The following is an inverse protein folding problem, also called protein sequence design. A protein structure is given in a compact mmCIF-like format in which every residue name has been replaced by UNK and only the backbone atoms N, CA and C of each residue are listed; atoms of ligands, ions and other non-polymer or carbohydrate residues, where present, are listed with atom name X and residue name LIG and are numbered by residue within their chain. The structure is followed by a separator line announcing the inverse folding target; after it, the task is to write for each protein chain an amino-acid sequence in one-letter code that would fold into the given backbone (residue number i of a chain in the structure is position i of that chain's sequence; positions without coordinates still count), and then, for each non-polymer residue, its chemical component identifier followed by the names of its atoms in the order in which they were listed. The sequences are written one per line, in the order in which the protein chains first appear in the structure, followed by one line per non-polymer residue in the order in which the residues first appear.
data_IF_863892175280
#
_entry.id   IF_863892175280
#
_cell.length_a   1.000
_cell.length_b   1.000
_cell.length_c   1.000
_cell.angle_alpha   90.00
_cell.angle_beta   90.00
_cell.angle_gamma   90.00
#
_symmetry.space_group_name_H-M   'P 1'
#
loop_
_entity.id
_entity.type
_entity.pdbx_description
1 polymer ?
#
# COMPACT_ATOMS: atom_id res chain seq x y z
N UNK A 1 -10.06 77.75 -35.67
CA UNK A 1 -11.37 77.38 -34.80
C UNK A 1 -10.74 76.80 -33.86
N UNK A 2 -10.88 77.23 -32.62
CA UNK A 2 -9.89 76.43 -31.31
C UNK A 2 -10.88 75.32 -30.45
N UNK A 3 -10.47 74.48 -30.59
CA UNK A 3 -11.50 73.08 -29.90
C UNK A 3 -11.64 73.61 -28.30
N UNK A 4 -12.36 74.03 -27.82
CA UNK A 4 -12.66 73.79 -26.42
C UNK A 4 -12.95 72.19 -25.72
N UNK A 5 -11.62 72.74 -25.13
CA UNK A 5 -11.03 71.32 -24.30
C UNK A 5 -12.09 71.29 -22.84
N UNK A 6 -13.19 70.73 -22.90
CA UNK A 6 -14.09 70.28 -21.61
C UNK A 6 -12.91 70.16 -21.07
N UNK A 7 -13.14 70.56 -19.41
CA UNK A 7 -12.74 70.69 -18.19
C UNK A 7 -13.03 69.49 -17.94
N UNK A 8 -12.27 68.18 -17.49
CA UNK A 8 -12.74 67.36 -16.77
C UNK A 8 -13.27 67.31 -15.59
N UNK A 9 -14.56 66.74 -15.41
CA UNK A 9 -15.56 66.86 -14.08
C UNK A 9 -14.30 66.40 -13.00
N UNK A 10 -14.21 67.44 -12.36
CA UNK A 10 -13.73 67.42 -10.58
C UNK A 10 -15.00 66.24 -10.14
N UNK A 11 -15.09 65.35 -10.19
CA UNK A 11 -15.58 64.09 -9.70
C UNK A 11 -14.73 63.72 -8.34
N UNK A 12 -15.05 64.76 -7.00
CA UNK A 12 -14.37 64.84 -6.22
C UNK A 12 -13.48 63.45 -5.46
N UNK A 13 -12.21 64.08 -5.15
CA UNK A 13 -11.19 62.60 -4.88
C UNK A 13 -11.74 61.87 -3.56
N UNK A 14 -12.44 62.80 -2.77
CA UNK A 14 -13.51 62.11 -1.66
C UNK A 14 -14.39 60.98 -2.41
N UNK A 15 -15.00 61.16 -3.15
CA UNK A 15 -16.40 59.63 -3.87
C UNK A 15 -15.10 58.61 -4.30
N UNK A 16 -14.18 58.60 -4.72
CA UNK A 16 -13.08 57.67 -5.08
C UNK A 16 -12.24 57.34 -3.87
N UNK A 17 -11.84 57.77 -3.25
CA UNK A 17 -11.16 57.60 -1.57
C UNK A 17 -12.73 56.51 -1.05
N UNK A 18 -13.61 57.17 -0.89
CA UNK A 18 -15.37 56.68 -0.34
C UNK A 18 -15.39 55.42 -0.74
N UNK A 19 -15.28 54.87 -2.26
CA UNK A 19 -14.95 53.55 -3.04
C UNK A 19 -14.06 52.62 -2.73
N UNK A 20 -12.56 53.40 -2.20
CA UNK A 20 -11.63 52.08 -2.40
C UNK A 20 -11.53 51.75 -0.69
N UNK A 21 -11.89 53.02 0.37
CA UNK A 21 -12.32 52.29 1.60
C UNK A 21 -13.45 51.64 1.93
N UNK A 22 -14.45 51.73 1.35
CA UNK A 22 -15.58 51.01 1.51
C UNK A 22 -15.53 49.41 0.45
N UNK A 23 -14.47 49.43 -0.47
CA UNK A 23 -14.55 48.04 -1.36
C UNK A 23 -13.55 47.30 -0.53
N UNK A 24 -12.21 47.74 -0.12
CA UNK A 24 -10.91 47.58 1.04
C UNK A 24 -11.41 46.85 1.64
N UNK A 25 -12.91 47.98 2.84
CA UNK A 25 -13.13 47.19 4.02
C UNK A 25 -13.63 46.16 3.63
N UNK A 26 -14.62 45.77 2.89
CA UNK A 26 -15.36 44.70 2.44
C UNK A 26 -14.78 43.04 2.48
N UNK A 27 -13.95 43.81 1.64
CA UNK A 27 -12.46 42.33 1.25
C UNK A 27 -12.04 42.39 2.68
N UNK A 28 -11.82 43.10 3.09
CA UNK A 28 -10.96 42.63 4.82
C UNK A 28 -12.03 42.13 5.85
N UNK A 29 -13.35 42.48 5.73
CA UNK A 29 -14.25 41.85 6.35
C UNK A 29 -14.46 40.72 6.39
N UNK A 30 -14.56 40.53 4.66
CA UNK A 30 -14.63 38.90 4.31
C UNK A 30 -13.56 37.93 4.66
N UNK A 31 -12.26 37.92 4.15
CA UNK A 31 -11.06 37.34 4.57
C UNK A 31 -10.97 36.94 6.09
N UNK A 32 -11.23 38.48 7.40
CA UNK A 32 -11.63 37.62 8.81
C UNK A 32 -12.56 36.77 8.96
N UNK A 33 -13.71 36.93 8.09
CA UNK A 33 -14.68 35.96 8.29
C UNK A 33 -14.88 34.65 7.56
N UNK A 34 -13.99 34.29 6.87
CA UNK A 34 -13.15 33.16 6.14
C UNK A 34 -12.22 32.56 7.10
N UNK A 35 -11.04 33.33 7.99
CA UNK A 35 -10.26 32.74 8.74
C UNK A 35 -11.00 32.55 10.06
N UNK A 36 -12.11 33.52 10.39
CA UNK A 36 -12.42 33.07 11.87
C UNK A 36 -13.63 31.60 11.53
N UNK A 37 -14.18 31.71 10.61
CA UNK A 37 -14.90 30.37 10.11
C UNK A 37 -13.65 28.97 10.14
N UNK A 38 -12.75 29.38 9.22
CA UNK A 38 -11.86 28.11 9.23
C UNK A 38 -11.22 28.21 10.31
N UNK A 39 -10.93 28.42 11.35
CA UNK A 39 -10.37 28.41 12.88
C UNK A 39 -11.38 27.55 13.65
N UNK A 40 -12.65 27.77 13.50
CA UNK A 40 -13.99 26.72 14.18
C UNK A 40 -13.97 25.68 13.25
N UNK A 41 -14.01 25.78 11.58
CA UNK A 41 -14.02 24.67 11.21
C UNK A 41 -12.71 23.36 11.95
N UNK A 42 -11.66 24.19 11.49
CA UNK A 42 -10.49 23.34 12.11
C UNK A 42 -10.43 22.50 13.30
N UNK A 43 -11.02 23.22 14.29
CA UNK A 43 -10.97 22.92 15.55
C UNK A 43 -12.53 21.35 15.59
N UNK A 44 -13.15 21.76 14.86
CA UNK A 44 -14.30 20.88 15.28
C UNK A 44 -13.66 19.48 13.95
N UNK A 45 -13.26 19.65 13.15
CA UNK A 45 -13.29 19.10 12.07
C UNK A 45 -12.07 17.88 12.88
N UNK A 46 -10.83 18.41 13.75
CA UNK A 46 -9.83 17.62 14.44
C UNK A 46 -10.58 17.18 15.39
N UNK A 47 -11.43 17.35 16.24
CA UNK A 47 -12.06 16.88 17.43
C UNK A 47 -13.00 15.97 16.73
N UNK A 48 -13.81 15.94 15.73
CA UNK A 48 -14.51 15.25 15.34
C UNK A 48 -13.85 14.21 14.70
N UNK A 49 -12.70 14.47 14.02
CA UNK A 49 -11.71 13.36 13.92
C UNK A 49 -11.49 12.21 15.23
N UNK A 50 -11.22 13.04 15.96
CA UNK A 50 -10.59 12.34 17.19
C UNK A 50 -11.50 11.37 17.72
N UNK A 51 -12.34 11.92 17.93
CA UNK A 51 -13.62 11.11 18.56
C UNK A 51 -14.33 9.79 17.69
N UNK A 52 -14.13 10.37 16.29
CA UNK A 52 -14.42 9.26 15.11
C UNK A 52 -13.53 7.43 15.37
N UNK A 53 -12.02 8.38 15.68
CA UNK A 53 -10.70 7.42 15.58
C UNK A 53 -11.05 6.89 17.13
N UNK A 54 -11.88 7.32 17.59
CA UNK A 54 -11.74 6.63 19.14
C UNK A 54 -13.02 5.84 18.94
N UNK A 55 -13.71 5.58 18.80
CA UNK A 55 -15.14 5.35 18.26
C UNK A 55 -14.58 4.05 17.80
N UNK A 56 -14.13 4.47 16.42
CA UNK A 56 -14.16 3.44 15.13
C UNK A 56 -12.92 2.44 16.09
N UNK A 57 -12.01 1.94 17.34
CA UNK A 57 -11.47 1.21 18.04
C UNK A 57 -10.04 1.24 17.54
N UNK A 58 -9.62 2.27 16.67
CA UNK A 58 -8.47 2.85 16.32
C UNK A 58 -7.26 2.82 17.32
N UNK A 59 -7.17 3.00 18.03
CA UNK A 59 -6.32 2.95 19.63
C UNK A 59 -6.12 1.77 19.75
N UNK A 60 -6.66 0.73 19.78
CA UNK A 60 -6.47 -0.90 20.22
C UNK A 60 -6.18 -1.59 18.47
N UNK A 61 -6.28 -0.62 16.89
CA UNK A 61 -5.92 -1.02 16.25
C UNK A 61 -4.73 -0.93 15.73
N UNK A 62 -4.40 0.22 16.01
CA UNK A 62 -2.60 0.56 15.89
C UNK A 62 -1.52 0.04 17.12
N UNK A 63 -2.52 -0.59 18.31
CA UNK A 63 -1.38 -0.86 19.17
C UNK A 63 -0.12 -1.97 18.37
N UNK A 64 0.91 -2.11 19.02
CA UNK A 64 1.97 -2.98 18.50
C UNK A 64 2.45 -2.80 17.16
N UNK A 65 1.54 -1.56 16.00
CA UNK A 65 2.29 -1.21 14.83
C UNK A 65 3.31 -0.48 14.61
N UNK A 66 4.23 -1.00 13.62
CA UNK A 66 5.10 -0.28 13.54
C UNK A 66 5.17 1.54 13.34
N UNK A 67 3.64 2.00 13.27
CA UNK A 67 3.45 3.12 13.29
C UNK A 67 2.89 3.86 14.42
N UNK A 68 2.30 3.16 15.49
CA UNK A 68 2.68 3.67 16.70
C UNK A 68 3.92 3.89 17.66
N UNK A 69 5.16 2.79 17.48
CA UNK A 69 5.75 2.82 17.66
C UNK A 69 6.74 4.72 17.06
N UNK A 70 6.64 4.87 16.12
CA UNK A 70 6.82 5.51 15.15
C UNK A 70 6.36 7.17 15.70
N UNK A 71 5.28 7.42 15.94
CA UNK A 71 4.49 7.87 16.67
C UNK A 71 4.65 8.28 17.91
N UNK A 72 4.91 7.50 18.57
CA UNK A 72 5.55 7.17 20.42
C UNK A 72 7.22 7.54 20.54
N UNK A 73 8.05 7.78 19.51
CA UNK A 73 9.17 8.16 19.34
C UNK A 73 9.28 9.92 18.90
N UNK A 74 7.79 10.99 18.84
CA UNK A 74 7.54 11.94 18.38
C UNK A 74 6.98 12.33 19.86
N UNK A 75 6.90 11.49 20.94
CA UNK A 75 6.06 11.96 22.34
C UNK A 75 4.48 12.25 22.03
N UNK A 76 4.09 11.92 20.55
CA UNK A 76 2.57 11.52 20.25
C UNK A 76 1.68 10.37 19.71
N UNK A 77 0.62 10.27 20.00
CA UNK A 77 -0.38 9.24 19.70
C UNK A 77 -0.62 9.92 18.04
N UNK A 78 -0.62 8.21 17.43
CA UNK A 78 -1.28 8.14 15.87
C UNK A 78 -2.74 9.27 15.94
N UNK A 79 -3.80 9.06 16.95
CA UNK A 79 -4.90 10.20 16.66
C UNK A 79 -4.80 11.24 16.73
N UNK A 80 -3.71 11.91 17.89
CA UNK A 80 -3.28 12.96 17.73
C UNK A 80 -2.46 13.64 16.58
N UNK A 81 -1.60 12.81 15.99
CA UNK A 81 -0.98 13.53 14.37
C UNK A 81 -2.07 13.30 13.37
N UNK A 82 -3.15 12.20 13.84
CA UNK A 82 -4.81 12.30 12.80
C UNK A 82 -5.27 13.56 13.08
N UNK A 83 -5.22 14.28 13.99
CA UNK A 83 -5.92 14.91 14.84
C UNK A 83 -5.66 16.43 13.93
N UNK A 84 -4.28 16.50 14.58
CA UNK A 84 -3.59 17.83 14.11
C UNK A 84 -3.66 18.06 13.01
N UNK A 85 -3.26 17.10 11.91
CA UNK A 85 -2.96 16.93 10.69
C UNK A 85 -4.08 17.72 9.83
N UNK A 86 -5.47 16.91 10.26
CA UNK A 86 -6.59 17.14 9.80
C UNK A 86 -7.03 18.72 10.14
N UNK A 87 -6.53 19.78 11.62
CA UNK A 87 -6.50 21.03 12.19
C UNK A 87 -5.72 21.95 11.01
N UNK A 88 -4.68 21.25 10.71
CA UNK A 88 -3.53 22.17 9.52
C UNK A 88 -4.38 21.96 8.43
N UNK A 89 -4.61 20.83 8.26
CA UNK A 89 -5.16 20.61 6.59
C UNK A 89 -6.48 21.79 6.40
N UNK A 90 -7.77 21.68 7.56
CA UNK A 90 -8.51 22.46 7.27
C UNK A 90 -8.12 23.80 7.86
N UNK A 91 -7.06 24.78 8.36
CA UNK A 91 -6.57 25.67 8.51
C UNK A 91 -6.21 26.16 7.40
N UNK A 92 -5.11 25.39 6.79
CA UNK A 92 -4.60 25.68 4.86
C UNK A 92 -5.53 25.72 3.96
N UNK A 93 -6.36 25.22 4.22
CA UNK A 93 -7.59 25.27 3.54
C UNK A 93 -7.71 26.93 3.24
N UNK A 94 -8.54 26.94 4.53
CA UNK A 94 -9.04 28.38 5.03
C UNK A 94 -8.15 29.76 4.83
N UNK A 95 -6.81 29.22 4.99
CA UNK A 95 -5.98 30.65 4.26
C UNK A 95 -6.09 30.57 3.22
N UNK A 96 -5.72 29.48 2.51
CA UNK A 96 -5.86 29.67 1.00
C UNK A 96 -6.90 30.63 0.22
N UNK A 97 -8.26 30.05 1.21
CA UNK A 97 -9.63 30.57 0.43
C UNK A 97 -9.73 32.30 0.62
N UNK A 98 -9.00 32.35 1.88
CA UNK A 98 -9.06 33.99 2.47
C UNK A 98 -8.31 34.61 1.73
N UNK A 99 -7.05 34.16 0.90
CA UNK A 99 -6.08 34.93 0.38
C UNK A 99 -6.77 35.13 -1.58
N UNK A 100 -7.40 33.94 -1.79
CA UNK A 100 -8.13 33.90 -2.86
C UNK A 100 -9.35 34.64 -2.81
N UNK A 101 -9.50 35.31 -2.04
CA UNK A 101 -11.05 36.32 -1.87
C UNK A 101 -10.54 38.13 -1.33
N UNK A 102 -8.85 38.10 -1.69
CA UNK A 102 -8.49 39.48 -1.87
C UNK A 102 -8.60 39.50 -2.93
N UNK A 103 -8.80 38.99 -4.44
CA UNK A 103 -9.23 39.20 -5.98
C UNK A 103 -7.51 39.72 -6.40
N UNK A 104 -6.85 38.87 -6.02
CA UNK A 104 -5.08 39.23 -6.31
C UNK A 104 -4.87 38.38 -7.87
N UNK A 105 -5.21 38.82 -9.21
CA UNK A 105 -5.27 38.17 -10.07
C UNK A 105 -4.66 37.76 -10.80
N UNK A 106 -2.96 37.89 -10.02
CA UNK A 106 -1.82 36.82 -10.06
C UNK A 106 -1.72 35.54 -9.83
N UNK A 107 -2.73 35.24 -8.76
CA UNK A 107 -2.44 34.12 -8.15
C UNK A 107 -4.00 32.92 -8.31
N UNK A 108 -4.14 33.42 -8.90
CA UNK A 108 -5.30 32.42 -9.41
C UNK A 108 -5.30 30.85 -9.95
N UNK A 109 -4.40 31.30 -11.27
CA UNK A 109 -4.06 29.77 -11.53
C UNK A 109 -3.24 28.83 -10.67
N UNK A 110 -2.08 29.71 -9.37
CA UNK A 110 -1.48 28.84 -8.53
C UNK A 110 -2.13 28.45 -7.44
N UNK A 111 -3.33 29.20 -6.66
CA UNK A 111 -4.26 29.00 -5.93
C UNK A 111 -5.33 27.70 -6.05
N UNK A 112 -5.36 28.37 -7.61
CA UNK A 112 -6.91 26.84 -8.22
C UNK A 112 -5.60 25.04 -8.00
N UNK A 113 -4.72 25.34 -8.41
CA UNK A 113 -3.94 24.04 -8.24
C UNK A 113 -3.38 23.25 -6.67
N UNK A 114 -2.84 24.58 -6.19
CA UNK A 114 -3.07 24.43 -4.49
C UNK A 114 -4.00 23.55 -4.12
N UNK A 115 -5.37 24.26 -4.60
CA UNK A 115 -6.99 23.82 -3.70
C UNK A 115 -7.09 22.62 -4.32
N UNK A 116 -6.77 22.10 -5.34
CA UNK A 116 -6.92 20.73 -6.06
C UNK A 116 -6.06 19.69 -5.57
N UNK A 117 -5.26 20.21 -5.06
CA UNK A 117 -3.53 18.71 -4.99
C UNK A 117 -3.70 18.48 -3.22
N UNK A 118 -4.03 19.45 -2.67
CA UNK A 118 -4.11 19.48 -1.11
C UNK A 118 -5.02 18.43 -0.68
N UNK A 119 -6.42 18.39 -0.95
CA UNK A 119 -7.17 17.15 -0.61
C UNK A 119 -6.95 15.41 -0.90
N UNK A 120 -6.66 15.70 -2.43
CA UNK A 120 -5.91 14.49 -2.50
C UNK A 120 -4.71 14.10 -1.96
N UNK A 121 -3.51 14.68 -1.83
CA UNK A 121 -2.38 14.72 -0.99
C UNK A 121 -3.34 14.71 0.15
N UNK A 122 -3.59 14.96 1.20
CA UNK A 122 -4.29 14.67 2.56
C UNK A 122 -4.72 13.38 2.49
N UNK A 123 -5.85 13.29 1.62
CA UNK A 123 -6.38 11.81 1.08
C UNK A 123 -5.55 10.50 1.15
N UNK A 124 -4.36 11.29 0.22
CA UNK A 124 -2.89 9.60 -0.33
C UNK A 124 -2.61 9.11 1.10
N UNK A 125 -2.01 10.74 2.17
CA UNK A 125 -1.43 10.33 3.49
C UNK A 125 -2.04 9.41 4.15
N UNK A 126 -3.73 9.82 4.25
CA UNK A 126 -4.67 9.00 5.26
C UNK A 126 -4.74 7.42 4.56
N UNK A 127 -4.65 7.05 3.74
CA UNK A 127 -4.72 6.02 3.02
C UNK A 127 -3.27 5.19 2.96
N UNK A 128 -2.35 5.89 3.40
CA UNK A 128 -0.65 5.36 3.40
C UNK A 128 -0.74 5.11 5.44
N UNK A 129 -1.30 5.41 5.93
CA UNK A 129 -1.39 5.45 7.55
C UNK A 129 -2.44 4.38 7.59
N UNK A 130 -3.20 4.14 7.00
CA UNK A 130 -4.04 2.79 7.05
C UNK A 130 -4.05 1.97 6.41
N UNK A 131 -2.87 1.94 5.48
CA UNK A 131 -2.40 0.77 4.43
C UNK A 131 -1.07 0.20 5.62
N UNK A 132 -0.52 0.99 6.23
CA UNK A 132 0.52 0.43 7.62
C UNK A 132 -0.10 -0.46 8.75
N UNK A 133 -1.44 0.37 9.16
CA UNK A 133 -2.14 -0.21 10.50
C UNK A 133 -2.51 -1.51 10.06
N UNK A 134 -3.57 -1.77 8.87
CA UNK A 134 -4.06 -3.02 8.06
C UNK A 134 -2.75 -3.98 8.00
N UNK A 135 -2.09 -3.89 7.18
CA UNK A 135 -0.39 -4.84 6.83
C UNK A 135 -0.01 -5.31 8.25
N UNK A 136 0.27 -4.20 9.24
CA UNK A 136 0.90 -5.01 10.31
C UNK A 136 -0.14 -5.80 11.03
N UNK A 137 -2.13 -5.33 11.21
CA UNK A 137 -2.62 -6.18 11.56
C UNK A 137 -2.58 -7.75 11.10
N UNK A 138 -2.38 -7.56 9.62
CA UNK A 138 -2.41 -8.78 8.51
C UNK A 138 -1.54 -9.34 9.16
N UNK A 139 -0.11 -9.07 9.17
CA UNK A 139 1.11 -9.92 9.85
C UNK A 139 0.60 -10.58 11.35
N UNK A 140 0.44 -10.06 11.98
CA UNK A 140 -0.01 -10.66 12.89
C UNK A 140 -1.28 -11.61 13.17
N UNK A 141 -2.39 -11.60 12.15
CA UNK A 141 -3.73 -12.35 12.02
C UNK A 141 -2.69 -13.72 11.26
N UNK A 142 -2.09 -13.66 10.48
CA UNK A 142 -1.04 -14.61 9.48
C UNK A 142 -0.20 -15.25 10.81
N UNK A 143 1.02 -14.85 10.95
CA UNK A 143 1.90 -15.02 11.71
C UNK A 143 1.12 -16.27 12.98
N UNK A 144 -0.02 -15.71 13.61
CA UNK A 144 -0.59 -16.48 14.67
C UNK A 144 -1.51 -17.66 14.06
N UNK A 145 -1.91 -17.64 13.12
CA UNK A 145 -1.89 -19.19 12.19
C UNK A 145 -1.54 -19.74 11.86
N UNK A 146 -0.31 -19.18 11.84
CA UNK A 146 0.96 -20.11 11.01
C UNK A 146 1.71 -20.64 12.86
N UNK A 147 1.73 -19.94 13.90
CA UNK A 147 2.44 -20.52 15.05
C UNK A 147 2.89 -21.87 15.50
N UNK A 148 1.61 -22.82 14.65
CA UNK A 148 1.96 -24.15 15.28
C UNK A 148 3.21 -24.93 14.09
N UNK A 149 2.91 -24.30 13.14
CA UNK A 149 4.06 -24.83 11.96
C UNK A 149 5.38 -24.41 12.47
N UNK A 150 6.18 -25.73 12.32
CA UNK A 150 7.29 -25.91 12.74
C UNK A 150 8.39 -25.34 11.46
N UNK A 151 8.24 -24.94 10.49
CA UNK A 151 9.29 -25.00 9.29
C UNK A 151 10.06 -23.48 9.43
N UNK A 152 11.51 -23.48 9.64
CA UNK A 152 12.20 -22.37 9.65
C UNK A 152 11.75 -21.10 8.64
N UNK A 153 11.07 -21.07 7.41
CA UNK A 153 10.24 -20.21 6.03
C UNK A 153 9.32 -20.12 6.41
N UNK A 154 8.75 -20.46 7.44
CA UNK A 154 7.10 -19.61 7.63
C UNK A 154 6.94 -18.54 8.02
N UNK A 155 7.82 -18.04 8.73
CA UNK A 155 8.02 -16.53 9.27
C UNK A 155 8.20 -15.24 7.80
N UNK A 156 8.18 -15.67 6.73
CA UNK A 156 8.29 -15.15 5.59
C UNK A 156 6.66 -14.76 4.93
N UNK A 157 5.72 -15.62 5.28
CA UNK A 157 4.28 -15.56 4.91
C UNK A 157 3.80 -14.34 5.67
N UNK A 158 3.47 -13.70 6.95
CA UNK A 158 3.26 -12.99 7.91
C UNK A 158 3.63 -11.56 6.44
N UNK A 159 5.15 -11.87 6.79
CA UNK A 159 5.58 -10.28 6.47
C UNK A 159 5.51 -10.02 5.31
N UNK A 160 5.04 -11.26 3.90
CA UNK A 160 4.40 -10.81 2.65
C UNK A 160 2.79 -10.29 2.65
N UNK A 161 2.12 -10.96 3.38
CA UNK A 161 1.13 -10.29 3.32
C UNK A 161 0.68 -8.95 3.97
N UNK A 162 1.43 -8.48 4.95
CA UNK A 162 1.43 -6.99 5.31
C UNK A 162 2.34 -6.48 4.17
N UNK A 163 3.35 -6.57 3.57
CA UNK A 163 3.77 -5.66 2.39
C UNK A 163 2.55 -5.72 0.70
N UNK A 164 2.11 -7.28 0.58
CA UNK A 164 1.02 -7.03 -0.25
C UNK A 164 0.18 -5.74 0.41
N UNK A 165 -0.45 -5.78 1.59
CA UNK A 165 -1.04 -5.02 2.08
C UNK A 165 -0.94 -3.04 1.40
N UNK A 166 0.58 -3.01 2.09
CA UNK A 166 1.20 -1.41 2.12
C UNK A 166 1.59 -1.41 0.68
N UNK A 167 1.66 -2.17 -0.11
CA UNK A 167 1.88 -1.96 -1.42
C UNK A 167 0.81 -1.39 -2.00
N UNK A 168 -0.52 -2.58 -2.24
CA UNK A 168 -2.03 -2.23 -2.96
C UNK A 168 -2.91 -0.60 -2.01
N UNK A 169 -1.98 -0.20 -0.82
CA UNK A 169 -2.16 1.30 -0.39
C UNK A 169 -1.57 1.98 -0.77
N UNK A 170 -0.17 1.94 -1.38
CA UNK A 170 0.33 2.60 -1.71
C UNK A 170 0.10 3.30 -3.08
N UNK A 171 -0.27 2.29 -3.91
CA UNK A 171 -1.04 2.40 -5.48
C UNK A 171 -2.48 2.89 -5.12
N UNK A 172 -3.31 2.91 -4.04
CA UNK A 172 -4.08 3.20 -3.90
C UNK A 172 -4.03 5.11 -3.63
N UNK A 173 -2.95 5.42 -2.71
CA UNK A 173 -2.22 6.73 -2.72
C UNK A 173 -1.73 7.38 -3.77
N UNK A 174 -0.59 6.88 -4.32
CA UNK A 174 -0.64 7.28 -5.52
C UNK A 174 -2.17 7.62 -6.57
N UNK A 175 -3.08 6.82 -6.88
CA UNK A 175 -3.54 7.41 -7.65
C UNK A 175 -4.33 8.60 -7.34
N UNK A 176 -4.70 9.04 -5.73
CA UNK A 176 -5.37 10.38 -5.45
C UNK A 176 -4.20 11.40 -6.12
N UNK A 177 -2.96 10.98 -5.66
CA UNK A 177 -1.84 12.26 -6.56
C UNK A 177 -1.81 12.54 -8.32
N UNK A 178 -2.96 11.53 -8.62
CA UNK A 178 -2.62 11.63 -10.12
C UNK A 178 -1.45 11.22 -10.83
N UNK A 179 -1.13 9.81 -10.27
CA UNK A 179 -0.01 8.93 -10.50
C UNK A 179 -0.63 8.18 -11.93
N UNK A 180 -0.04 7.98 -12.81
CA UNK A 180 -0.73 7.07 -13.81
C UNK A 180 -0.43 5.73 -13.49
N UNK A 181 -1.16 4.70 -12.29
CA UNK A 181 -1.21 3.95 -12.04
C UNK A 181 -1.10 2.60 -12.84
N UNK A 182 -1.39 2.85 -13.83
CA UNK A 182 -1.85 1.70 -15.37
C UNK A 182 -0.82 1.57 -15.70
N UNK A 183 0.56 2.75 -15.75
CA UNK A 183 1.83 2.21 -15.97
C UNK A 183 2.75 1.16 -14.86
N UNK A 184 2.28 1.75 -13.58
CA UNK A 184 3.20 1.19 -12.70
C UNK A 184 2.74 -0.80 -13.02
N UNK A 185 1.09 -0.31 -13.20
CA UNK A 185 1.01 -1.93 -13.09
C UNK A 185 1.21 -3.20 -14.43
N UNK A 186 1.41 -2.35 -15.06
CA UNK A 186 2.33 -2.78 -16.89
C UNK A 186 3.54 -3.04 -16.55
N UNK A 187 4.15 -2.12 -15.94
CA UNK A 187 5.57 -2.20 -15.34
C UNK A 187 5.55 -3.54 -13.88
N UNK A 188 5.03 -3.67 -13.10
CA UNK A 188 4.85 -4.51 -12.26
C UNK A 188 4.35 -6.18 -12.67
N UNK A 189 3.62 -6.06 -13.94
CA UNK A 189 3.36 -7.22 -14.63
C UNK A 189 4.46 -7.75 -15.47
N UNK A 190 5.32 -6.92 -16.25
CA UNK A 190 6.21 -7.33 -16.61
C UNK A 190 7.08 -7.62 -15.81
N UNK A 191 7.72 -7.12 -14.36
CA UNK A 191 8.52 -7.53 -13.49
C UNK A 191 7.89 -9.81 -12.73
N UNK A 192 6.63 -9.33 -12.66
CA UNK A 192 6.44 -10.87 -12.16
C UNK A 192 6.08 -11.57 -13.42
N UNK A 193 6.16 -11.48 -14.60
CA UNK A 193 5.93 -12.51 -15.40
C UNK A 193 7.54 -12.43 -15.84
N UNK A 194 8.45 -11.67 -15.80
CA UNK A 194 10.38 -11.93 -15.69
C UNK A 194 10.24 -13.06 -14.64
N UNK A 195 9.53 -12.44 -13.10
CA UNK A 195 10.15 -13.55 -12.09
C UNK A 195 9.40 -15.03 -12.15
N UNK A 196 8.25 -14.87 -12.36
CA UNK A 196 7.63 -16.51 -13.08
C UNK A 196 8.62 -17.42 -13.99
N UNK A 197 8.40 -16.28 -14.95
CA UNK A 197 9.43 -17.24 -15.68
C UNK A 197 11.13 -17.73 -15.37
N UNK A 198 11.57 -16.78 -15.12
CA UNK A 198 12.92 -17.02 -14.52
C UNK A 198 12.82 -18.11 -13.27
N UNK A 199 11.90 -18.32 -12.54
CA UNK A 199 11.35 -18.81 -11.45
C UNK A 199 10.69 -20.33 -11.98
N UNK A 200 10.49 -20.36 -12.73
CA UNK A 200 10.21 -22.12 -13.59
C UNK A 200 10.93 -22.80 -14.52
N UNK A 201 12.17 -22.20 -14.92
CA UNK A 201 12.79 -21.98 -15.53
C UNK A 201 14.24 -22.61 -14.25
N UNK A 202 14.34 -21.75 -13.28
CA UNK A 202 15.34 -22.37 -12.48
C UNK A 202 14.91 -22.99 -11.44
N UNK A 203 13.72 -23.90 -11.22
CA UNK A 203 13.18 -24.80 -10.34
C UNK A 203 12.73 -25.54 -11.48
N UNK A 204 12.36 -26.12 -12.27
CA UNK A 204 12.14 -26.95 -13.67
C UNK A 204 12.40 -27.96 -13.11
N UNK A 205 13.62 -28.47 -12.62
CA UNK A 205 14.00 -30.24 -12.22
C UNK A 205 12.87 -30.60 -10.84
N UNK A 206 13.11 -30.00 -9.92
CA UNK A 206 12.27 -29.46 -8.74
C UNK A 206 10.66 -29.76 -9.05
N UNK A 207 9.95 -28.94 -9.84
CA UNK A 207 8.85 -28.74 -10.25
C UNK A 207 8.26 -30.17 -10.86
N UNK A 208 9.73 -30.92 -11.62
CA UNK A 208 9.43 -32.10 -12.68
C UNK A 208 9.18 -33.64 -11.37
N UNK A 209 9.90 -33.17 -10.27
CA UNK A 209 9.93 -34.49 -9.30
C UNK A 209 9.20 -34.35 -8.08
N UNK A 210 8.75 -32.81 -7.76
CA UNK A 210 7.67 -32.76 -7.12
C UNK A 210 5.74 -33.31 -7.63
N UNK A 211 5.67 -33.15 -8.63
CA UNK A 211 4.62 -33.32 -9.69
C UNK A 211 4.82 -35.22 -10.31
N UNK A 212 6.00 -35.93 -10.43
CA UNK A 212 6.31 -37.12 -10.32
C UNK A 212 5.53 -37.51 -9.16
N UNK A 213 6.52 -37.45 -7.91
CA UNK A 213 6.11 -37.36 -6.45
C UNK A 213 4.70 -37.69 -5.80
N UNK A 214 3.99 -36.86 -6.13
CA UNK A 214 2.90 -36.49 -5.87
C UNK A 214 1.64 -37.50 -6.78
N UNK A 215 2.48 -37.79 -7.95
CA UNK A 215 1.80 -38.84 -8.42
C UNK A 215 2.12 -40.41 -8.30
N UNK A 216 3.08 -40.50 -7.69
CA UNK A 216 3.24 -42.08 -6.99
C UNK A 216 2.91 -41.82 -5.68
N UNK A 217 2.95 -40.88 -4.85
CA UNK A 217 2.25 -40.60 -3.35
C UNK A 217 0.41 -40.66 -3.72
N UNK A 218 0.07 -40.47 -4.40
CA UNK A 218 -1.39 -41.00 -5.14
C UNK A 218 -1.85 -42.13 -5.55
N UNK A 219 -1.24 -42.49 -6.44
CA UNK A 219 -1.30 -43.80 -7.08
C UNK A 219 -0.76 -44.68 -6.93
N UNK A 220 0.19 -44.78 -6.36
CA UNK A 220 1.44 -45.80 -5.38
C UNK A 220 1.70 -47.01 -6.57
N UNK A 221 2.19 -47.08 -7.37
CA UNK A 221 2.44 -48.25 -8.83
C UNK A 221 2.90 -49.20 -8.27
N UNK A 222 3.61 -48.82 -7.05
CA UNK A 222 4.60 -49.71 -6.36
C UNK A 222 4.68 -49.75 -4.61
N UNK A 223 4.81 -50.40 -3.84
CA UNK A 223 4.87 -50.31 -2.35
C UNK A 223 6.38 -50.22 -2.05
N UNK A 224 6.38 -49.16 -0.61
CA UNK A 224 7.71 -49.75 -0.02
C UNK A 224 7.54 -51.11 0.46
N UNK A 225 8.61 -52.08 0.26
CA UNK A 225 9.33 -53.40 0.53
C UNK A 225 9.26 -54.41 -1.10
N UNK A 226 8.94 -53.20 -1.93
CA UNK A 226 8.80 -54.08 -3.23
C UNK A 226 10.06 -53.71 -4.58
N UNK A 227 10.53 -54.93 -4.66
CA UNK A 227 11.93 -55.20 -5.48
C UNK A 227 11.53 -54.27 -6.56
N UNK A 228 12.46 -53.45 -7.59
CA UNK A 228 12.33 -52.68 -8.63
C UNK A 228 13.23 -52.33 -9.60
N UNK A 229 13.51 -52.10 -11.17
CA UNK A 229 14.20 -51.70 -11.35
C UNK A 229 13.88 -50.16 -12.17
N UNK A 230 15.22 -49.55 -11.69
CA UNK A 230 14.70 -47.72 -12.69
C UNK A 230 15.86 -47.60 -13.22
N UNK A 231 15.87 -47.94 -14.51
CA UNK A 231 17.00 -47.79 -15.37
C UNK A 231 17.75 -48.36 -15.07
N UNK A 232 19.23 -48.63 -14.52
CA UNK A 232 20.16 -49.33 -14.33
C UNK A 232 20.17 -49.70 -12.74
N UNK A 233 19.25 -49.15 -12.09
CA UNK A 233 19.53 -49.87 -10.29
C UNK A 233 18.58 -50.56 -10.36
N UNK A 234 18.57 -51.79 -9.49
CA UNK A 234 17.85 -52.94 -9.33
C UNK A 234 17.78 -52.81 -7.69
N UNK A 235 16.50 -52.49 -6.73
CA UNK A 235 16.79 -52.65 -5.59
C UNK A 235 15.07 -52.66 -5.14
N UNK A 236 15.34 -52.28 -3.24
CA UNK A 236 13.78 -52.87 -2.68
C UNK A 236 13.51 -51.43 -2.47
N UNK A 237 12.56 -50.81 -2.55
CA UNK A 237 11.89 -49.51 -2.20
C UNK A 237 11.92 -49.52 -0.22
N UNK A 238 12.76 -48.20 -0.26
CA UNK A 238 12.81 -48.19 1.40
C UNK A 238 11.39 -46.93 1.73
N UNK A 239 11.38 -45.89 0.93
CA UNK A 239 10.98 -44.91 1.32
C UNK A 239 10.73 -44.08 0.20
N UNK A 240 9.76 -43.37 -0.19
CA UNK A 240 9.29 -42.43 -1.23
C UNK A 240 8.74 -40.90 -0.54
N UNK A 241 9.17 -39.71 -0.44
CA UNK A 241 8.26 -38.60 -0.56
C UNK A 241 8.01 -37.56 -1.99
N UNK A 242 7.81 -36.41 -1.39
CA UNK A 242 7.32 -35.41 -2.78
C UNK A 242 8.43 -35.63 -4.05
N UNK A 243 9.60 -35.28 -3.33
CA UNK A 243 10.65 -35.08 -4.21
C UNK A 243 11.72 -36.68 -4.76
N UNK A 244 11.68 -37.52 -4.17
CA UNK A 244 12.82 -38.48 -3.92
C UNK A 244 12.10 -39.67 -3.69
N UNK A 245 12.71 -40.88 -4.29
CA UNK A 245 12.72 -42.35 -3.82
C UNK A 245 13.79 -42.89 -3.56
N UNK A 246 13.81 -43.66 -2.08
CA UNK A 246 14.98 -44.15 -1.12
C UNK A 246 14.90 -45.17 -2.30
N UNK A 247 15.92 -45.99 -2.40
CA UNK A 247 15.97 -47.96 -3.09
C UNK A 247 17.62 -48.25 -2.44
N UNK A 248 17.19 -49.25 -1.76
CA UNK A 248 18.47 -50.15 -1.18
C UNK A 248 18.97 -51.04 -2.26
N UNK A 249 20.24 -51.27 -2.71
CA UNK A 249 20.74 -52.25 -3.38
C UNK A 249 22.13 -52.75 -3.00
N UNK A 250 22.65 -53.88 -3.06
CA UNK A 250 23.95 -54.12 -2.55
C UNK A 250 24.75 -53.63 -1.51
N UNK A 251 23.83 -53.55 -0.17
CA UNK A 251 24.28 -53.07 0.60
C UNK A 251 24.16 -51.01 1.12
N UNK A 252 23.82 -50.37 -0.49
CA UNK A 252 24.03 -49.17 -0.67
C UNK A 252 22.59 -48.40 -0.97
N UNK A 253 22.18 -47.49 -0.44
CA UNK A 253 20.80 -46.66 -0.25
C UNK A 253 20.86 -45.53 -1.42
N UNK A 254 20.31 -45.88 -2.96
CA UNK A 254 20.30 -44.51 -3.91
C UNK A 254 18.80 -43.73 -3.44
N UNK A 255 19.30 -42.69 -3.63
CA UNK A 255 18.73 -41.61 -3.39
C UNK A 255 18.18 -41.27 -5.15
N UNK A 256 16.55 -41.05 -5.49
CA UNK A 256 16.38 -40.82 -6.54
C UNK A 256 15.32 -39.84 -6.89
N UNK A 257 15.92 -39.00 -7.92
CA UNK A 257 14.58 -37.91 -7.72
C UNK A 257 13.61 -38.16 -8.67
N UNK A 258 12.20 -38.37 -7.96
CA UNK A 258 11.14 -39.18 -8.80
C UNK A 258 10.87 -38.67 -10.14
N UNK A 259 11.53 -37.56 -10.62
CA UNK A 259 11.58 -37.32 -12.27
C UNK A 259 12.15 -38.41 -12.68
N UNK A 260 13.16 -38.96 -12.17
CA UNK A 260 13.53 -39.85 -12.83
C UNK A 260 13.24 -41.10 -13.10
N UNK A 261 12.37 -41.61 -11.86
CA UNK A 261 11.60 -42.81 -12.01
C UNK A 261 10.20 -42.51 -13.12
N UNK A 262 9.90 -41.58 -13.32
CA UNK A 262 9.34 -41.24 -14.48
C UNK A 262 9.67 -41.37 -15.23
N UNK A 263 10.87 -40.88 -15.90
CA UNK A 263 11.19 -40.80 -16.71
C UNK A 263 11.62 -41.72 -17.86
N UNK A 264 12.64 -42.86 -16.38
CA UNK A 264 12.72 -43.97 -16.95
C UNK A 264 12.89 -45.18 -16.83
N UNK A 265 11.06 -45.20 -16.38
CA UNK A 265 9.87 -46.10 -16.25
C UNK A 265 10.33 -46.93 -14.91
N UNK A 266 9.84 -47.69 -14.34
CA UNK A 266 9.84 -48.53 -13.68
C UNK A 266 9.24 -50.06 -13.83
N UNK A 267 10.07 -50.97 -13.69
CA UNK A 267 10.23 -52.59 -13.87
C UNK A 267 9.81 -53.27 -12.45
N UNK A 268 8.47 -53.56 -12.37
CA UNK A 268 8.42 -54.73 -11.24
C UNK A 268 9.04 -56.56 -10.79
N UNK A 269 9.40 -56.84 -10.34
CA UNK A 269 9.65 -58.14 -10.18
C UNK A 269 8.87 -58.56 -9.52
N UNK A 270 8.20 -59.69 -9.94
CA UNK A 270 7.31 -60.58 -9.29
C UNK A 270 7.59 -62.40 -8.73
#
# INVERSE_FOLDING_TARGET
MVGSVQPLPLQSIGSIVERIVQTAGVRFLGVLAILALGLVLAYVAGSLVQRLLIRAGVPDAIEGTAFERAARDFDTSTIEILSWLTRYFVLGIALVAALSFVGVNYVDQFWGLVLAILPQLFIAILVLIVGIVVGDKIELLVAERFRGVKLPQVNILPSLAKYTVFFLASLIALSQVGVAIAALIVLLGAYLFGLIVLSAVAFHDLLKSGAAGTYLLFIQPYSIGDEIVVGEIHGVVQEFDMFVTYVESEDREYILPNARVFDEGVGRIR
#
